data_IF_446897295787
#
_entry.id   IF_446897295787
#
_cell.length_a   1.000
_cell.length_b   1.000
_cell.length_c   1.000
_cell.angle_alpha   90.00
_cell.angle_beta   90.00
_cell.angle_gamma   90.00
#
_symmetry.space_group_name_H-M   'P 1'
#
loop_
_entity.id
_entity.type
_entity.pdbx_description
1 polymer ?
#
# COMPACT_ATOMS: atom_id res chain seq x y z
N UNK A 1 11.02 3.03 60.82
CA UNK A 1 11.62 3.54 59.55
C UNK A 1 11.90 2.95 58.38
N UNK A 2 12.48 1.40 58.93
CA UNK A 2 12.91 0.95 57.92
C UNK A 2 11.82 -0.38 57.02
N UNK A 3 10.64 -0.52 57.92
CA UNK A 3 9.84 -1.49 57.27
C UNK A 3 8.50 -1.26 56.56
N UNK A 4 8.23 0.57 56.97
CA UNK A 4 7.45 0.93 55.62
C UNK A 4 8.28 1.29 54.38
N UNK A 5 9.40 1.96 54.40
CA UNK A 5 9.55 1.91 52.85
C UNK A 5 10.20 0.50 52.29
N UNK A 6 10.91 -0.21 52.85
CA UNK A 6 10.43 -1.62 52.23
C UNK A 6 9.19 -2.21 51.35
N UNK A 7 7.74 -1.72 52.50
CA UNK A 7 6.78 -2.44 51.93
C UNK A 7 6.56 -1.49 50.53
N UNK A 8 6.25 0.12 50.75
CA UNK A 8 6.07 0.95 49.52
C UNK A 8 7.47 0.80 48.52
N UNK A 9 8.57 0.12 48.69
CA UNK A 9 9.32 -0.29 47.31
C UNK A 9 8.81 -1.88 46.84
N UNK A 10 8.13 -2.53 47.37
CA UNK A 10 7.39 -3.79 47.25
C UNK A 10 6.45 -3.55 46.08
N UNK A 11 5.45 -2.52 46.85
CA UNK A 11 4.26 -2.38 46.12
C UNK A 11 4.28 -1.54 44.90
N UNK A 12 5.65 -0.68 44.62
CA UNK A 12 5.89 0.12 43.39
C UNK A 12 6.52 -0.81 42.54
N UNK A 13 7.61 -1.57 43.11
CA UNK A 13 7.66 -2.79 42.00
C UNK A 13 7.15 -3.86 41.46
N UNK A 14 5.56 -4.27 42.14
CA UNK A 14 4.84 -5.30 41.72
C UNK A 14 3.66 -4.37 40.92
N UNK A 15 3.53 -3.38 40.90
CA UNK A 15 2.58 -2.01 40.04
C UNK A 15 3.21 -2.07 38.81
N UNK A 16 4.77 -1.43 38.79
CA UNK A 16 5.44 -1.53 37.87
C UNK A 16 5.42 -2.49 37.08
N UNK A 17 5.77 -4.03 37.81
CA UNK A 17 5.97 -5.38 37.04
C UNK A 17 4.36 -5.56 36.30
N UNK A 18 3.35 -5.08 36.70
CA UNK A 18 1.84 -5.22 36.33
C UNK A 18 1.24 -4.54 35.33
N UNK A 19 1.71 -3.26 35.38
CA UNK A 19 0.99 -2.01 34.84
C UNK A 19 2.19 -1.31 33.41
N UNK A 20 3.49 -2.14 33.43
CA UNK A 20 4.64 -1.69 32.81
C UNK A 20 4.09 -2.61 31.31
N UNK A 21 3.94 -3.70 31.45
CA UNK A 21 3.92 -5.09 30.60
C UNK A 21 2.54 -4.85 30.30
N UNK A 22 1.30 -4.34 30.68
CA UNK A 22 0.28 -4.17 30.07
C UNK A 22 -0.04 -2.48 29.40
N UNK A 23 0.95 -1.33 29.72
CA UNK A 23 0.82 -0.22 28.89
C UNK A 23 2.25 -0.52 27.54
N UNK A 24 2.96 -1.33 27.89
CA UNK A 24 4.16 -2.07 26.56
C UNK A 24 3.38 -2.67 26.02
N UNK A 25 2.18 -3.65 26.13
CA UNK A 25 1.57 -4.73 25.56
C UNK A 25 0.45 -3.60 24.58
N UNK A 26 0.18 -2.67 25.12
CA UNK A 26 -0.96 -1.65 24.58
C UNK A 26 -0.28 -0.53 23.52
N UNK A 27 0.94 -0.65 24.06
CA UNK A 27 2.00 0.23 22.59
C UNK A 27 2.88 -0.13 21.77
N UNK A 28 2.67 -2.00 22.30
CA UNK A 28 3.22 -2.20 21.36
C UNK A 28 2.06 -3.56 20.61
N UNK A 29 0.75 -3.10 20.47
CA UNK A 29 0.16 -3.54 20.19
C UNK A 29 -0.06 -3.25 18.63
N UNK A 30 0.85 -3.78 17.58
CA UNK A 30 1.32 -4.03 15.92
C UNK A 30 -0.20 -4.43 16.03
N UNK A 31 -0.62 -2.92 15.12
CA UNK A 31 -1.42 -3.29 14.55
C UNK A 31 -1.13 -4.20 13.46
N UNK A 32 -2.28 -5.55 12.96
CA UNK A 32 -2.20 -5.98 12.03
C UNK A 32 -3.50 -5.52 11.37
N UNK A 33 -2.63 -4.93 10.21
CA UNK A 33 -3.64 -4.52 9.18
C UNK A 33 -3.72 -2.89 9.37
N UNK A 34 -2.47 -2.04 9.69
CA UNK A 34 -2.81 -0.23 9.70
C UNK A 34 -2.49 -0.19 7.96
N UNK A 35 -3.80 -0.35 6.75
CA UNK A 35 -3.72 0.19 5.69
C UNK A 35 -4.19 1.32 5.60
N UNK A 36 -3.59 2.25 4.62
CA UNK A 36 -4.61 3.44 4.55
C UNK A 36 -5.89 3.44 4.16
N UNK A 37 -7.14 3.47 5.01
CA UNK A 37 -8.62 3.45 4.78
C UNK A 37 -8.39 4.04 3.30
N UNK A 38 -8.02 5.63 3.26
CA UNK A 38 -8.07 6.35 2.69
C UNK A 38 -6.92 7.02 1.67
N UNK A 39 -6.47 6.74 0.46
CA UNK A 39 -5.28 7.25 -0.37
C UNK A 39 -5.71 8.18 -1.39
N UNK A 40 -4.23 8.65 -1.82
CA UNK A 40 -4.61 9.40 -3.27
C UNK A 40 -3.06 8.89 -3.86
N UNK A 41 -3.90 7.74 -5.18
CA UNK A 41 -2.96 7.40 -5.85
C UNK A 41 -2.13 8.22 -6.99
N UNK A 42 -0.61 8.66 -6.85
CA UNK A 42 0.03 9.68 -7.62
C UNK A 42 0.84 9.14 -8.35
N UNK A 43 0.99 9.57 -9.58
CA UNK A 43 1.99 9.05 -10.94
C UNK A 43 3.69 9.14 -10.00
N UNK A 44 4.51 8.54 -10.64
CA UNK A 44 5.89 8.54 -9.75
C UNK A 44 6.38 10.29 -10.17
N UNK A 45 6.96 10.87 -9.59
CA UNK A 45 7.63 12.25 -9.44
C UNK A 45 8.22 12.99 -10.58
N UNK A 46 9.40 12.13 -10.88
CA UNK A 46 9.89 11.99 -12.19
C UNK A 46 9.00 12.01 -13.66
N UNK A 47 7.88 11.26 -13.68
CA UNK A 47 6.78 11.33 -14.65
C UNK A 47 6.30 12.60 -14.11
N UNK A 48 5.89 13.06 -13.38
CA UNK A 48 5.47 14.85 -13.20
C UNK A 48 6.40 15.83 -13.21
N UNK A 49 7.42 15.70 -13.23
CA UNK A 49 8.73 17.01 -13.86
C UNK A 49 8.56 17.04 -14.71
N UNK A 50 8.69 16.07 -15.73
CA UNK A 50 8.83 15.65 -17.32
C UNK A 50 7.55 16.29 -17.81
N UNK A 51 6.14 15.62 -17.70
CA UNK A 51 5.04 15.58 -18.12
C UNK A 51 4.01 17.03 -17.47
N UNK A 52 4.30 17.35 -16.01
CA UNK A 52 3.66 18.93 -16.16
C UNK A 52 1.92 18.94 -16.00
N UNK A 53 1.86 19.68 -17.47
CA UNK A 53 0.43 20.36 -17.18
C UNK A 53 -0.41 18.98 -18.06
N UNK A 54 0.52 17.77 -18.69
CA UNK A 54 -0.38 16.67 -19.60
C UNK A 54 -1.54 16.09 -18.42
N UNK A 55 -1.69 16.25 -17.55
CA UNK A 55 -2.11 14.65 -16.41
C UNK A 55 -3.78 14.90 -16.19
N UNK A 56 -3.65 13.36 -15.83
CA UNK A 56 -5.38 13.34 -15.22
C UNK A 56 -4.99 13.55 -13.93
N UNK A 57 -5.84 13.94 -13.00
CA UNK A 57 -5.93 14.18 -11.72
C UNK A 57 -5.58 12.85 -10.37
N UNK A 58 -4.80 12.73 -9.46
CA UNK A 58 -4.98 12.01 -8.64
C UNK A 58 -6.15 11.28 -8.59
N UNK A 59 -5.64 9.64 -8.14
CA UNK A 59 -6.88 8.70 -7.64
C UNK A 59 -7.50 8.59 -6.77
N UNK A 60 -8.06 8.63 -6.30
CA UNK A 60 -8.95 8.55 -4.82
C UNK A 60 -8.55 7.00 -4.96
N UNK A 61 -8.39 6.24 -4.03
CA UNK A 61 -8.35 4.89 -3.72
C UNK A 61 -8.64 4.44 -2.05
N UNK A 62 -10.13 3.64 -1.86
CA UNK A 62 -9.82 3.22 -0.79
C UNK A 62 -9.60 1.99 -0.23
N UNK A 63 -8.98 1.68 0.66
CA UNK A 63 -8.50 -0.33 0.71
C UNK A 63 -10.21 -0.52 1.32
N UNK A 64 -11.10 0.04 2.29
CA UNK A 64 -12.28 0.04 2.40
C UNK A 64 -13.43 -0.65 1.71
N UNK A 65 -13.59 -0.02 0.87
CA UNK A 65 -14.18 -0.46 -0.70
C UNK A 65 -13.99 -1.82 -1.16
N UNK A 66 -12.46 -2.57 -1.33
CA UNK A 66 -11.83 -3.29 -1.79
C UNK A 66 -11.76 -4.54 -1.01
N UNK A 67 -12.24 -3.95 0.28
CA UNK A 67 -12.22 -5.14 1.62
C UNK A 67 -12.60 -6.43 1.54
N UNK A 68 -13.41 -6.45 0.10
CA UNK A 68 -13.43 -8.36 -0.33
C UNK A 68 -12.80 -9.09 -0.73
N UNK A 69 -11.60 -8.17 -1.39
CA UNK A 69 -10.78 -8.88 -2.30
C UNK A 69 -9.61 -9.12 -0.99
N UNK A 70 -9.08 -10.73 -1.37
CA UNK A 70 -7.49 -10.92 -0.52
C UNK A 70 -6.29 -9.58 -1.24
N UNK A 71 -5.64 -9.56 -0.41
CA UNK A 71 -4.81 -8.37 -0.22
C UNK A 71 -3.77 -9.18 -1.51
N UNK A 72 -3.47 -10.48 -1.36
CA UNK A 72 -2.82 -10.50 -2.92
C UNK A 72 -2.95 -10.55 -4.24
N UNK A 73 -4.62 -10.56 -4.24
CA UNK A 73 -5.09 -9.84 -5.53
C UNK A 73 -4.37 -8.80 -6.19
N UNK A 74 -4.28 -7.84 -5.47
CA UNK A 74 -3.78 -6.75 -5.96
C UNK A 74 -2.22 -6.65 -5.46
N UNK A 75 -1.50 -7.08 -4.27
CA UNK A 75 -0.36 -7.37 -3.99
C UNK A 75 0.33 -8.73 -4.91
N UNK A 76 0.27 -8.89 -5.82
CA UNK A 76 0.33 -9.91 -6.35
C UNK A 76 2.04 -11.16 -6.22
N UNK A 77 2.44 -10.35 -5.42
CA UNK A 77 3.78 -10.56 -4.72
C UNK A 77 4.36 -11.18 -3.38
N UNK A 78 2.98 -10.73 -2.78
CA UNK A 78 2.67 -11.43 -1.66
C UNK A 78 3.14 -10.23 -0.17
N UNK A 79 3.83 -9.35 -0.59
CA UNK A 79 4.38 -8.34 0.60
C UNK A 79 2.97 -7.24 0.48
N UNK A 80 2.56 -6.92 1.34
CA UNK A 80 1.22 -6.04 1.49
C UNK A 80 2.07 -4.42 1.59
N UNK A 81 3.08 -4.14 2.34
CA UNK A 81 3.73 -2.96 2.36
C UNK A 81 4.93 -2.26 1.56
N UNK A 82 4.50 -3.39 0.37
CA UNK A 82 5.56 -2.97 -1.26
C UNK A 82 4.39 -2.01 -1.68
N UNK A 83 5.04 -0.88 -2.32
CA UNK A 83 4.39 -0.22 -3.29
C UNK A 83 4.60 -0.66 -4.84
N UNK A 84 3.44 -0.10 -5.35
CA UNK A 84 3.75 -0.73 -7.34
C UNK A 84 4.88 -0.46 -7.96
N UNK A 85 5.07 0.49 -7.78
CA UNK A 85 6.05 1.48 -8.00
C UNK A 85 7.54 1.25 -7.48
N UNK A 86 8.06 0.87 -6.47
CA UNK A 86 8.90 -0.11 -5.93
C UNK A 86 10.04 -0.42 -7.24
N UNK A 87 11.43 0.00 -6.64
CA UNK A 87 12.52 -0.04 -7.72
C UNK A 87 12.53 -1.73 -8.10
N UNK A 88 12.64 -1.85 -9.46
CA UNK A 88 12.41 -3.15 -10.05
C UNK A 88 11.18 -3.86 -10.01
N UNK A 89 10.17 -3.34 -9.75
CA UNK A 89 8.78 -3.38 -10.16
C UNK A 89 8.22 -2.50 -11.25
N UNK A 90 7.02 -2.08 -11.12
CA UNK A 90 6.28 -1.60 -12.34
C UNK A 90 6.41 0.25 -11.48
N UNK A 91 8.12 0.49 -11.87
CA UNK A 91 8.86 1.78 -11.72
C UNK A 91 8.92 2.41 -13.30
N UNK A 92 8.49 2.20 -14.44
CA UNK A 92 8.94 2.65 -15.65
C UNK A 92 7.90 3.59 -15.74
N UNK A 93 8.27 4.88 -16.14
CA UNK A 93 7.29 5.84 -16.61
C UNK A 93 7.30 7.02 -18.07
N UNK A 94 8.48 5.83 -18.61
CA UNK A 94 9.06 6.37 -19.87
C UNK A 94 8.30 5.82 -20.67
N UNK A 95 7.95 5.87 -21.74
CA UNK A 95 7.37 4.89 -23.25
C UNK A 95 8.75 4.71 -24.23
N UNK A 96 9.54 4.05 -23.37
CA UNK A 96 10.42 3.93 -24.29
C UNK A 96 10.35 2.33 -24.90
N UNK A 97 10.56 1.98 -25.54
CA UNK A 97 10.24 0.51 -26.45
C UNK A 97 10.87 -0.54 -25.05
N UNK A 98 10.03 -1.32 -24.05
CA UNK A 98 10.87 -1.97 -23.81
C UNK A 98 10.92 -3.81 -24.07
N UNK A 99 12.07 -4.24 -24.16
CA UNK A 99 12.09 -5.68 -24.76
C UNK A 99 11.10 -6.93 -24.26
N UNK A 100 10.77 -7.98 -24.65
CA UNK A 100 10.47 -8.74 -23.25
C UNK A 100 11.16 -9.11 -22.35
N UNK A 101 11.02 -9.54 -21.12
CA UNK A 101 12.48 -9.88 -20.15
C UNK A 101 12.05 -11.79 -20.13
N UNK A 102 12.80 -12.38 -19.42
CA UNK A 102 12.32 -13.50 -18.84
C UNK A 102 12.47 -13.64 -16.89
N UNK A 103 11.23 -13.81 -16.09
CA UNK A 103 11.56 -13.36 -15.17
C UNK A 103 11.12 -14.57 -14.49
N UNK A 104 11.55 -15.52 -13.50
CA UNK A 104 11.43 -16.45 -12.96
C UNK A 104 11.14 -17.84 -13.74
N UNK A 105 11.66 -17.62 -15.39
CA UNK A 105 11.17 -18.99 -16.55
C UNK A 105 10.57 -18.18 -17.45
N UNK A 106 9.78 -17.18 -16.83
CA UNK A 106 8.38 -16.98 -17.78
C UNK A 106 8.55 -15.82 -18.47
N UNK A 107 8.56 -15.95 -19.76
CA UNK A 107 8.60 -14.66 -20.63
C UNK A 107 7.55 -13.57 -20.23
N UNK A 108 7.57 -12.49 -20.20
CA UNK A 108 6.67 -11.26 -19.51
C UNK A 108 7.19 -10.28 -20.45
N UNK A 109 5.87 -9.40 -20.93
CA UNK A 109 5.82 -8.84 -22.05
C UNK A 109 6.79 -7.59 -21.22
N UNK A 110 7.49 -6.72 -21.89
CA UNK A 110 8.19 -5.26 -21.33
C UNK A 110 7.56 -3.98 -20.59
N UNK A 111 6.09 -4.00 -21.57
CA UNK A 111 5.33 -2.99 -20.92
C UNK A 111 4.51 -3.46 -19.82
N UNK A 112 4.72 -4.26 -18.88
CA UNK A 112 4.29 -4.94 -17.73
C UNK A 112 4.97 -3.71 -16.53
N UNK A 113 6.52 -3.54 -17.04
CA UNK A 113 7.25 -2.17 -15.92
C UNK A 113 6.64 -0.51 -16.38
N UNK A 114 5.34 -0.34 -16.96
CA UNK A 114 4.91 0.75 -16.76
C UNK A 114 4.15 0.68 -15.93
N UNK A 115 4.07 1.82 -14.61
CA UNK A 115 3.41 2.08 -13.83
C UNK A 115 1.43 2.59 -14.53
N UNK A 116 1.63 3.00 -15.60
CA UNK A 116 0.16 3.18 -16.45
C UNK A 116 -0.47 1.42 -16.99
N UNK A 117 0.42 1.06 -17.57
CA UNK A 117 -0.25 -0.35 -17.94
C UNK A 117 -0.35 -1.19 -16.16
N UNK A 118 0.24 -1.21 -15.58
CA UNK A 118 0.33 -2.08 -14.11
C UNK A 118 -1.19 -1.60 -13.24
N UNK A 119 -1.32 -0.23 -12.94
CA UNK A 119 -2.54 0.20 -12.62
C UNK A 119 -3.83 0.16 -13.62
N UNK A 120 -3.68 0.43 -14.90
CA UNK A 120 -4.69 0.29 -15.82
C UNK A 120 -5.12 -1.40 -15.86
N UNK A 121 -4.61 -1.78 -15.95
CA UNK A 121 -4.59 -3.57 -15.65
C UNK A 121 -5.54 -3.93 -15.03
N UNK A 122 -4.95 -3.67 -13.62
CA UNK A 122 -5.46 -4.31 -12.10
C UNK A 122 -6.39 -3.60 -12.29
N UNK A 123 -6.52 -2.39 -12.22
CA UNK A 123 -7.87 -1.32 -11.48
C UNK A 123 -9.01 -1.72 -12.70
N UNK A 124 -8.70 -1.42 -14.21
CA UNK A 124 -9.85 -1.22 -14.92
C UNK A 124 -10.10 -2.97 -15.92
N UNK A 125 -8.90 -3.64 -16.88
CA UNK A 125 -9.26 -4.74 -17.15
C UNK A 125 -9.23 -6.11 -16.84
N UNK A 126 -8.86 -6.26 -15.50
CA UNK A 126 -8.86 -6.95 -14.38
C UNK A 126 -9.85 -7.06 -13.89
N UNK A 127 -10.96 -6.00 -12.94
CA UNK A 127 -12.09 -6.07 -11.98
C UNK A 127 -12.55 -4.86 -12.81
N UNK A 128 -12.38 -3.66 -12.93
CA UNK A 128 -14.16 -2.67 -12.71
C UNK A 128 -14.54 -2.68 -14.00
N UNK A 129 -14.60 -3.55 -15.54
CA UNK A 129 -14.97 -3.57 -16.64
C UNK A 129 -16.20 -4.50 -15.98
N UNK A 130 -15.76 -5.34 -15.62
CA UNK A 130 -16.63 -6.56 -15.06
C UNK A 130 -17.77 -6.45 -13.80
N UNK A 131 -17.20 -5.73 -13.19
CA UNK A 131 -18.34 -5.20 -12.00
C UNK A 131 -18.95 -3.92 -11.47
N UNK A 132 -19.86 -4.39 -11.51
CA UNK A 132 -21.57 -3.47 -11.76
C UNK A 132 -20.87 -2.79 -10.76
N UNK A 133 -20.97 -1.04 -11.37
CA UNK A 133 -21.02 0.54 -10.44
C UNK A 133 -19.41 0.98 -10.41
N UNK A 134 -18.55 -0.11 -10.57
CA UNK A 134 -16.96 0.48 -10.69
C UNK A 134 -16.61 1.75 -11.57
N UNK A 135 -15.66 2.16 -11.45
CA UNK A 135 -15.76 3.55 -12.34
C UNK A 135 -14.60 2.94 -13.60
N UNK A 136 -14.92 3.20 -14.92
CA UNK A 136 -14.41 2.66 -16.03
C UNK A 136 -14.41 3.45 -17.26
N UNK A 137 -14.38 4.84 -16.47
CA UNK A 137 -14.10 6.20 -17.74
C UNK A 137 -12.94 6.75 -17.34
N UNK A 138 -11.71 7.55 -17.67
CA UNK A 138 -10.70 8.13 -17.45
C UNK A 138 -11.10 9.27 -16.41
N UNK A 139 -11.92 9.96 -16.62
CA UNK A 139 -12.62 10.68 -15.03
C UNK A 139 -13.32 10.53 -14.57
N UNK A 140 -13.91 9.35 -14.38
CA UNK A 140 -14.88 8.10 -13.24
C UNK A 140 -13.86 8.05 -12.29
N UNK A 141 -12.09 7.56 -12.65
CA UNK A 141 -11.26 7.27 -12.06
C UNK A 141 -10.08 8.32 -11.45
N UNK A 142 -9.95 9.53 -12.50
CA UNK A 142 -8.97 10.66 -12.14
C UNK A 142 -10.08 11.73 -11.97
N UNK A 143 -10.76 11.94 -10.92
CA UNK A 143 -11.46 12.87 -10.38
C UNK A 143 -10.66 14.04 -10.18
N UNK A 144 -11.36 15.16 -10.84
CA UNK A 144 -10.50 16.31 -10.12
C UNK A 144 -10.97 16.99 -9.05
#
# INVERSE_FOLDING_TARGET
MKRSLVVGVLIIFVLGFLALPTLYAGLTYQHEGYYPEDMMLYPPVEYEEKYGEKRLAPVPFSHDVHFDYDCEYCHHTGDTHMGCMESGCHDMYENEPVEDVIMAGTRMQGDIFYFEDAYHEMCMDWCHRDEENAPTSCIGCHQP
#
